data_IF_396188195818
#
_entry.id   IF_396188195818
#
_cell.length_a   1.000
_cell.length_b   1.000
_cell.length_c   1.000
_cell.angle_alpha   90.00
_cell.angle_beta   90.00
_cell.angle_gamma   90.00
#
_symmetry.space_group_name_H-M   'P 1'
#
loop_
_entity.id
_entity.type
_entity.pdbx_description
1 polymer ?
#
# COMPACT_ATOMS: atom_id res chain seq x y z
N UNK A 1 7.91 7.66 -7.08
CA UNK A 1 6.61 9.05 -7.36
C UNK A 1 7.52 10.01 -7.80
N UNK A 2 8.34 10.53 -7.58
CA UNK A 2 9.13 11.59 -8.34
C UNK A 2 9.46 11.58 -9.39
N UNK A 3 10.02 10.47 -9.87
CA UNK A 3 10.19 10.38 -11.44
C UNK A 3 8.93 10.04 -12.32
N UNK A 4 8.41 9.82 -11.49
CA UNK A 4 6.74 9.95 -12.62
C UNK A 4 5.95 11.07 -12.47
N UNK A 5 6.06 12.03 -11.83
CA UNK A 5 5.67 13.28 -11.70
C UNK A 5 7.04 14.39 -12.64
N UNK A 6 7.90 13.94 -12.44
CA UNK A 6 8.92 14.65 -13.45
C UNK A 6 8.62 14.62 -15.01
N UNK A 7 8.36 13.06 -15.23
CA UNK A 7 7.93 12.73 -16.24
C UNK A 7 7.16 13.20 -16.92
N UNK A 8 5.93 13.42 -16.25
CA UNK A 8 4.60 14.19 -16.72
C UNK A 8 4.44 15.52 -16.82
N UNK A 9 5.53 16.10 -15.79
CA UNK A 9 6.02 17.73 -15.92
C UNK A 9 6.70 18.02 -17.21
N UNK A 10 8.05 17.03 -17.75
CA UNK A 10 8.25 17.22 -19.01
C UNK A 10 7.49 17.19 -20.17
N UNK A 11 6.50 16.07 -20.11
CA UNK A 11 5.68 15.90 -20.89
C UNK A 11 4.80 17.05 -21.25
N UNK A 12 4.26 17.97 -19.97
CA UNK A 12 3.14 18.85 -20.12
C UNK A 12 3.55 20.05 -20.01
N UNK A 13 4.61 20.26 -19.45
CA UNK A 13 5.24 21.43 -18.89
C UNK A 13 5.03 22.45 -17.42
N UNK A 14 3.51 21.37 -16.66
CA UNK A 14 3.30 21.90 -15.52
C UNK A 14 3.39 20.92 -13.80
N UNK A 15 3.90 20.99 -13.56
CA UNK A 15 4.08 20.59 -11.83
C UNK A 15 2.84 20.69 -11.33
N UNK A 16 2.07 19.38 -11.74
CA UNK A 16 0.87 19.03 -10.49
C UNK A 16 1.40 18.19 -9.13
N UNK A 17 2.25 18.57 -8.52
CA UNK A 17 2.73 18.03 -7.49
C UNK A 17 1.28 17.72 -6.54
N UNK A 18 0.45 18.75 -6.23
CA UNK A 18 -0.70 18.94 -5.24
C UNK A 18 -1.33 17.61 -5.92
N UNK A 19 -1.90 17.43 -6.73
CA UNK A 19 -3.05 16.61 -7.48
C UNK A 19 -2.02 15.32 -7.23
N UNK A 20 -1.00 14.72 -6.93
CA UNK A 20 -0.49 13.36 -6.77
C UNK A 20 -0.46 13.24 -5.69
N UNK A 21 0.13 14.40 -4.54
CA UNK A 21 -0.19 14.51 -3.15
C UNK A 21 -1.67 13.79 -2.65
N UNK A 22 -2.40 14.80 -3.50
CA UNK A 22 -3.89 14.32 -2.83
C UNK A 22 -4.53 13.21 -3.16
N UNK A 23 -4.03 12.22 -4.01
CA UNK A 23 -4.46 11.05 -4.60
C UNK A 23 -3.80 10.23 -3.79
N UNK A 24 -2.75 10.36 -3.59
CA UNK A 24 -1.69 9.39 -2.65
C UNK A 24 -2.39 9.76 -1.53
N UNK A 25 -2.35 10.34 -0.47
CA UNK A 25 -3.13 10.63 0.91
C UNK A 25 -4.91 10.53 0.98
N UNK A 26 -5.31 10.73 -0.48
CA UNK A 26 -6.36 10.33 -0.35
C UNK A 26 -6.72 8.64 -0.13
N UNK A 27 -6.00 7.94 -0.87
CA UNK A 27 -6.19 6.18 -1.31
C UNK A 27 -5.32 5.91 0.29
N UNK A 28 -4.36 5.97 0.79
CA UNK A 28 -3.69 6.04 2.35
C UNK A 28 -5.08 5.72 3.18
N UNK A 29 -5.44 7.15 3.26
CA UNK A 29 -6.26 7.14 4.58
C UNK A 29 -7.79 6.09 4.34
N UNK A 30 -8.12 6.28 2.89
CA UNK A 30 -9.06 4.94 2.32
C UNK A 30 -9.03 3.92 3.08
N UNK A 31 -7.89 3.53 2.48
CA UNK A 31 -6.89 1.91 3.15
C UNK A 31 -6.82 1.98 5.04
N UNK A 32 -6.30 2.95 5.22
CA UNK A 32 -6.40 3.30 7.02
C UNK A 32 -7.52 2.70 7.41
N UNK A 33 -8.44 3.46 7.20
CA UNK A 33 -10.04 2.94 7.50
C UNK A 33 -10.56 1.50 7.25
N UNK A 34 -10.42 0.82 5.91
CA UNK A 34 -11.10 -0.17 5.52
C UNK A 34 -10.02 -1.38 5.91
N UNK A 35 -8.92 -1.13 6.73
CA UNK A 35 -8.32 -2.13 7.22
C UNK A 35 -8.52 -2.51 8.41
N UNK A 36 -8.99 -0.88 9.40
CA UNK A 36 -9.35 -1.22 10.72
C UNK A 36 -11.01 -1.86 10.94
N UNK A 37 -11.92 -1.08 9.64
CA UNK A 37 -13.38 -2.20 9.61
C UNK A 37 -12.55 -3.38 9.54
N UNK A 38 -12.09 -3.99 8.19
CA UNK A 38 -11.79 -5.48 8.59
C UNK A 38 -11.20 -6.04 9.36
N UNK A 39 -10.19 -5.62 10.21
CA UNK A 39 -9.53 -6.29 11.30
C UNK A 39 -10.81 -6.29 12.64
N UNK A 40 -11.81 -5.64 12.54
CA UNK A 40 -12.36 -5.33 13.97
C UNK A 40 -13.70 -6.35 13.78
N UNK A 41 -14.03 -6.79 12.06
CA UNK A 41 -14.74 -8.31 11.59
C UNK A 41 -14.10 -9.46 12.31
N UNK A 42 -12.67 -9.32 11.38
CA UNK A 42 -11.70 -10.37 11.67
C UNK A 42 -11.69 -10.93 12.92
N UNK A 43 -11.41 -9.65 13.91
CA UNK A 43 -11.29 -10.68 15.21
C UNK A 43 -12.39 -10.62 16.43
N UNK A 44 -13.97 -10.14 15.03
CA UNK A 44 -15.39 -11.01 16.05
C UNK A 44 -15.57 -12.45 15.67
N UNK A 45 -14.91 -13.10 13.97
CA UNK A 45 -15.29 -13.66 13.94
C UNK A 45 -14.12 -14.60 14.21
N UNK A 46 -12.86 -14.51 14.90
CA UNK A 46 -11.85 -15.14 15.99
C UNK A 46 -12.29 -15.53 16.95
N UNK A 47 -13.74 -14.88 17.78
CA UNK A 47 -14.25 -15.13 18.94
C UNK A 47 -13.12 -14.27 20.14
N UNK A 48 -12.65 -12.89 19.36
CA UNK A 48 -12.02 -12.26 20.20
C UNK A 48 -12.64 -11.67 21.71
N UNK A 49 -12.06 -11.90 22.55
CA UNK A 49 -12.77 -11.37 23.83
C UNK A 49 -11.34 -10.56 25.08
N UNK A 50 -11.78 -8.82 25.12
CA UNK A 50 -10.64 -8.46 25.55
C UNK A 50 -10.71 -9.13 27.07
N UNK A 51 -9.14 -8.82 27.73
CA UNK A 51 -8.68 -8.76 29.05
C UNK A 51 -9.40 -9.75 29.40
N UNK A 52 -8.99 -11.19 28.28
CA UNK A 52 -9.36 -12.78 29.32
C UNK A 52 -8.52 -13.48 28.69
N UNK A 53 -7.66 -14.52 29.03
CA UNK A 53 -7.35 -15.73 28.38
C UNK A 53 -7.61 -15.88 27.08
N UNK A 54 -7.20 -15.88 25.85
CA UNK A 54 -7.54 -16.11 24.72
C UNK A 54 -7.56 -17.58 24.02
N UNK A 55 -8.88 -17.84 23.33
CA UNK A 55 -8.86 -18.94 22.60
C UNK A 55 -7.46 -19.27 21.49
N UNK A 56 -7.42 -20.84 21.10
CA UNK A 56 -6.24 -21.42 20.54
C UNK A 56 -7.02 -20.47 19.16
N UNK A 57 -7.58 -20.53 19.06
CA UNK A 57 -8.95 -19.85 17.01
C UNK A 57 -8.14 -17.95 17.72
N UNK A 58 -8.75 -17.50 18.59
CA UNK A 58 -8.86 -16.05 18.39
C UNK A 58 -7.23 -15.98 18.62
N UNK A 59 -5.94 -16.42 18.91
CA UNK A 59 -4.65 -16.53 18.88
C UNK A 59 -4.21 -16.19 17.42
N UNK A 60 -4.84 -17.51 16.84
CA UNK A 60 -4.44 -17.81 15.21
C UNK A 60 -4.95 -16.75 14.21
N UNK A 61 -5.96 -16.09 14.65
CA UNK A 61 -6.93 -15.29 13.88
C UNK A 61 -5.64 -14.07 14.22
N UNK A 62 -5.19 -13.28 15.31
CA UNK A 62 -4.45 -12.56 15.26
C UNK A 62 -3.35 -12.40 14.59
N UNK A 63 -2.81 -13.62 14.77
CA UNK A 63 -1.57 -14.11 13.96
C UNK A 63 -1.34 -14.07 12.42
N UNK A 64 -2.34 -14.51 11.89
CA UNK A 64 -2.85 -14.29 10.63
C UNK A 64 -3.45 -12.70 9.91
N UNK A 65 -4.27 -11.88 10.60
CA UNK A 65 -4.35 -10.67 10.61
C UNK A 65 -2.60 -9.53 10.29
N UNK A 66 -1.72 -10.11 11.48
CA UNK A 66 -0.08 -9.86 11.38
C UNK A 66 0.49 -9.88 10.15
N UNK A 67 0.39 -11.61 9.50
CA UNK A 67 1.13 -12.06 8.72
C UNK A 67 0.45 -11.82 7.21
N UNK A 68 -0.53 -12.31 7.01
CA UNK A 68 -1.11 -12.19 5.68
C UNK A 68 -1.00 -10.67 4.66
N UNK A 69 -1.23 -9.63 5.70
CA UNK A 69 -1.16 -8.74 5.11
C UNK A 69 0.34 -8.25 4.03
N UNK A 70 0.96 -8.01 4.97
CA UNK A 70 2.45 -7.66 4.20
C UNK A 70 2.24 -8.59 3.76
N UNK A 71 2.49 -10.03 3.54
CA UNK A 71 2.64 -11.24 2.35
C UNK A 71 2.03 -10.63 1.07
N UNK A 72 0.44 -10.49 1.28
CA UNK A 72 0.08 -9.88 -0.03
C UNK A 72 0.73 -9.36 -0.83
N UNK A 73 0.31 -7.87 0.17
CA UNK A 73 0.93 -6.27 0.05
C UNK A 73 2.40 -6.68 -1.43
N UNK A 74 2.89 -7.18 -0.74
CA UNK A 74 4.80 -7.33 -1.10
C UNK A 74 4.82 -8.64 -1.90
N UNK A 75 4.04 -9.23 -2.54
CA UNK A 75 3.78 -10.42 -3.49
C UNK A 75 3.01 -9.63 -4.59
N UNK A 76 1.89 -9.01 -4.39
CA UNK A 76 1.24 -7.82 -5.43
C UNK A 76 2.44 -6.97 -5.80
N UNK A 77 3.08 -6.38 -4.98
CA UNK A 77 3.63 -5.10 -5.12
C UNK A 77 5.39 -5.72 -6.22
N UNK A 78 5.63 -6.80 -6.05
CA UNK A 78 6.82 -8.07 -6.72
C UNK A 78 6.11 -8.12 -7.93
N UNK A 79 4.42 -8.63 -8.13
CA UNK A 79 3.98 -9.28 -8.74
C UNK A 79 3.69 -7.88 -9.86
N UNK A 80 3.63 -6.62 -9.47
CA UNK A 80 3.46 -5.75 -10.59
C UNK A 80 4.45 -4.81 -11.02
N UNK A 81 5.74 -5.15 -10.54
CA UNK A 81 7.19 -4.67 -10.53
C UNK A 81 8.11 -5.54 -11.04
N UNK A 82 7.54 -6.86 -11.34
CA UNK A 82 9.01 -7.64 -12.22
C UNK A 82 8.41 -7.49 -13.83
N UNK A 83 7.66 -6.71 -14.39
CA UNK A 83 7.59 -6.54 -15.56
C UNK A 83 7.97 -4.55 -16.39
N UNK A 84 8.03 -4.00 -14.66
CA UNK A 84 8.11 -2.38 -14.90
C UNK A 84 9.64 -2.10 -15.53
N UNK A 85 9.81 -1.67 -16.70
CA UNK A 85 10.67 -1.39 -17.45
C UNK A 85 11.67 0.46 -17.76
N UNK A 86 11.44 0.62 -16.34
CA UNK A 86 11.50 1.91 -15.82
C UNK A 86 13.13 1.61 -15.72
N UNK A 87 13.80 1.48 -16.81
CA UNK A 87 15.56 0.87 -16.11
C UNK A 87 15.94 2.40 -16.12
N UNK A 88 17.44 2.20 -15.62
CA UNK A 88 18.12 3.47 -14.94
C UNK A 88 18.21 4.28 -16.48
N UNK A 89 18.32 3.70 -17.54
CA UNK A 89 18.36 4.80 -19.14
C UNK A 89 16.87 5.33 -19.64
N UNK A 90 15.90 5.41 -18.61
CA UNK A 90 14.85 6.09 -18.47
C UNK A 90 15.05 7.30 -17.66
N UNK A 91 15.81 7.10 -16.34
CA UNK A 91 15.65 7.91 -15.45
C UNK A 91 16.89 9.13 -15.84
N UNK A 92 18.08 8.67 -16.52
CA UNK A 92 18.55 9.45 -16.80
C UNK A 92 18.19 10.87 -18.49
N UNK A 93 17.59 9.95 -18.83
CA UNK A 93 16.98 10.91 -20.05
C UNK A 93 16.16 11.83 -19.34
N UNK A 94 15.29 11.85 -18.02
CA UNK A 94 14.72 12.55 -17.26
C UNK A 94 15.53 13.54 -16.87
N UNK A 95 16.84 13.26 -16.65
CA UNK A 95 17.93 14.17 -15.71
C UNK A 95 18.59 14.91 -16.70
N UNK A 96 18.73 14.87 -17.80
CA UNK A 96 19.55 15.28 -19.01
C UNK A 96 18.44 16.32 -19.61
N UNK A 97 17.74 16.02 -19.34
CA UNK A 97 16.32 17.05 -20.19
C UNK A 97 15.90 18.67 -19.55
#
# INVERSE_FOLDING_TARGET
MGDVIDADALETGQSQHGVYFAWWAFVSKTAGGAVTIFTGFALELGGFVPNVPQSILSRTTIGLLLILPPIIGLSLAAALTHGFDLDEAASDKVREA
#
